data_IF_020237347575
#
_entry.id   IF_020237347575
#
_cell.length_a   1.000
_cell.length_b   1.000
_cell.length_c   1.000
_cell.angle_alpha   90.00
_cell.angle_beta   90.00
_cell.angle_gamma   90.00
#
_symmetry.space_group_name_H-M   'P 1'
#
loop_
_entity.id
_entity.type
_entity.pdbx_description
1 polymer ?
#
# COMPACT_ATOMS: atom_id res chain seq x y z
N UNK A 1 -14.56 9.37 -2.88
CA UNK A 1 -13.46 9.03 -2.02
C UNK A 1 -12.20 9.66 -1.56
N UNK A 2 -11.89 9.73 -0.14
CA UNK A 2 -10.73 10.40 -0.04
C UNK A 2 -9.57 10.45 -0.79
N UNK A 3 -8.72 9.07 -1.23
CA UNK A 3 -7.70 9.03 -1.90
C UNK A 3 -8.16 9.92 -3.24
N UNK A 4 -8.90 9.81 -3.93
CA UNK A 4 -9.34 10.55 -5.46
C UNK A 4 -9.07 12.04 -5.32
N UNK A 5 -8.62 12.74 -3.88
CA UNK A 5 -8.28 14.10 -3.95
C UNK A 5 -6.60 14.48 -4.07
N UNK A 6 -6.04 13.11 -3.93
CA UNK A 6 -4.74 13.33 -4.24
C UNK A 6 -4.15 12.39 -5.40
N UNK A 7 -5.49 12.39 -6.48
CA UNK A 7 -5.35 11.78 -8.08
C UNK A 7 -4.94 10.54 -8.33
N UNK A 8 -5.39 9.52 -6.93
CA UNK A 8 -5.17 8.52 -6.87
C UNK A 8 -6.67 7.71 -6.96
N UNK A 9 -6.48 6.79 -7.94
CA UNK A 9 -7.83 5.68 -8.22
C UNK A 9 -7.70 4.67 -7.11
N UNK A 10 -7.93 3.35 -6.79
CA UNK A 10 -8.37 2.69 -5.78
C UNK A 10 -6.93 1.75 -6.60
N UNK A 11 -6.50 1.55 -7.09
CA UNK A 11 -5.34 0.70 -8.10
C UNK A 11 -4.41 1.36 -7.58
N UNK A 12 -3.95 2.74 -7.56
CA UNK A 12 -2.84 3.54 -7.94
C UNK A 12 -2.41 3.35 -6.11
N UNK A 13 -3.74 3.67 -5.35
CA UNK A 13 -3.50 3.87 -3.64
C UNK A 13 -3.13 2.55 -3.40
N UNK A 14 -3.51 1.56 -4.00
CA UNK A 14 -3.32 0.12 -3.37
C UNK A 14 -1.44 -0.54 -3.67
N UNK A 15 -1.27 0.23 -5.36
CA UNK A 15 0.36 -0.49 -5.36
C UNK A 15 1.14 0.22 -4.63
N UNK A 16 0.90 2.27 -4.64
CA UNK A 16 1.74 3.08 -3.48
C UNK A 16 1.94 2.60 -2.33
N UNK A 17 0.69 1.94 -1.98
CA UNK A 17 1.00 2.00 -0.52
C UNK A 17 1.57 0.54 -0.20
N UNK A 18 1.63 -0.38 -0.75
CA UNK A 18 2.50 -1.86 -0.98
C UNK A 18 4.21 -1.28 -1.16
N UNK A 19 4.50 -0.40 -1.76
CA UNK A 19 5.63 0.14 -2.33
C UNK A 19 6.46 0.68 -1.36
N UNK A 20 5.06 2.02 -0.18
CA UNK A 20 5.36 2.53 0.97
C UNK A 20 5.96 1.11 2.05
N UNK A 21 5.03 0.47 1.90
CA UNK A 21 5.54 -1.18 3.36
C UNK A 21 6.54 -1.77 3.02
N UNK A 22 6.90 -1.77 1.67
CA UNK A 22 7.84 -2.72 1.48
C UNK A 22 9.04 -1.40 -0.02
N UNK A 23 9.86 -0.81 0.78
CA UNK A 23 11.07 -0.05 0.11
C UNK A 23 11.65 -1.31 -0.65
N UNK A 24 12.22 -0.92 -1.95
CA UNK A 24 13.17 -2.15 -2.58
C UNK A 24 12.56 -2.90 -3.32
N UNK A 25 11.14 -3.17 -3.20
CA UNK A 25 10.53 -4.29 -3.78
C UNK A 25 10.55 -4.10 -5.61
N UNK A 26 11.16 -5.48 -5.59
CA UNK A 26 10.97 -5.72 -7.66
C UNK A 26 9.80 -5.43 -7.68
N UNK A 27 9.54 -5.11 -9.05
CA UNK A 27 8.22 -4.46 -9.93
C UNK A 27 7.88 -6.33 -9.49
N UNK A 28 8.25 -7.08 -10.17
CA UNK A 28 7.58 -8.67 -10.24
C UNK A 28 6.86 -9.26 -8.90
N UNK A 29 7.83 -8.92 -7.72
CA UNK A 29 7.17 -9.13 -6.81
C UNK A 29 5.83 -8.71 -6.38
N UNK A 30 6.02 -6.99 -6.57
CA UNK A 30 4.50 -6.05 -6.23
C UNK A 30 3.71 -6.86 -7.39
N UNK A 31 4.14 -7.37 -7.96
CA UNK A 31 2.69 -7.69 -9.34
C UNK A 31 2.05 -9.03 -8.38
N UNK A 32 3.28 -9.94 -8.03
CA UNK A 32 2.18 -10.87 -6.69
C UNK A 32 1.40 -10.46 -5.50
N UNK A 33 2.06 -9.67 -5.28
CA UNK A 33 1.52 -9.12 -4.01
C UNK A 33 0.22 -8.62 -4.50
N UNK A 34 -0.34 -7.50 -5.24
CA UNK A 34 -1.29 -7.17 -5.34
C UNK A 34 -2.26 -8.00 -6.50
N UNK A 35 -1.64 -8.62 -6.85
CA UNK A 35 -2.58 -9.49 -8.08
C UNK A 35 -2.81 -8.41 -9.29
N UNK A 36 -1.93 -8.17 -9.62
CA UNK A 36 -2.46 -7.20 -10.63
C UNK A 36 -1.69 -7.47 -11.83
N UNK A 37 -1.78 -7.57 -13.32
CA UNK A 37 -1.16 -8.51 -14.22
C UNK A 37 -0.23 -7.21 -14.74
N UNK A 38 1.37 -7.72 -15.48
CA UNK A 38 2.49 -6.90 -15.55
C UNK A 38 2.00 -5.80 -16.55
N UNK A 39 0.93 -5.91 -17.39
CA UNK A 39 0.93 -4.75 -17.99
C UNK A 39 0.01 -3.11 -17.40
N UNK A 40 -0.75 -3.84 -17.14
CA UNK A 40 -1.53 -3.00 -15.69
C UNK A 40 -0.69 -2.20 -14.73
N UNK A 41 0.30 -3.10 -13.87
CA UNK A 41 1.02 -2.55 -13.50
C UNK A 41 1.96 -1.70 -13.34
N UNK A 42 2.95 -2.16 -14.90
CA UNK A 42 3.70 -1.33 -15.61
C UNK A 42 2.85 0.16 -15.99
N UNK A 43 1.71 0.36 -16.33
CA UNK A 43 1.10 1.86 -16.29
C UNK A 43 0.64 2.65 -15.00
N UNK A 44 0.43 1.69 -14.13
CA UNK A 44 0.21 2.04 -12.44
C UNK A 44 1.51 2.96 -12.21
N UNK A 45 2.63 2.16 -12.59
CA UNK A 45 4.13 2.53 -11.98
C UNK A 45 3.94 4.06 -12.81
N UNK A 46 3.94 4.35 -14.05
CA UNK A 46 4.32 5.03 -14.66
C UNK A 46 3.44 6.49 -14.35
N UNK A 47 2.63 5.84 -14.16
CA UNK A 47 1.41 7.25 -13.40
C UNK A 47 2.43 7.72 -12.43
N UNK A 48 2.33 6.64 -10.96
CA UNK A 48 3.25 7.20 -9.94
C UNK A 48 4.68 8.29 -10.01
N UNK A 49 5.51 7.35 -11.52
CA UNK A 49 6.20 7.97 -10.96
C UNK A 49 6.54 9.64 -11.85
N UNK A 50 5.33 10.04 -12.36
CA UNK A 50 5.40 11.02 -13.71
C UNK A 50 4.56 11.84 -12.76
N UNK A 51 3.73 11.78 -11.70
CA UNK A 51 3.48 12.58 -10.48
C UNK A 51 4.14 12.50 -9.09
N UNK A 52 5.75 11.86 -9.15
CA UNK A 52 6.60 12.42 -8.09
C UNK A 52 6.48 11.40 -6.85
N UNK A 53 5.83 10.48 -6.91
CA UNK A 53 5.37 9.77 -6.03
C UNK A 53 6.69 8.56 -5.55
N UNK A 54 7.12 7.78 -6.46
CA UNK A 54 7.89 6.97 -6.77
C UNK A 54 8.88 7.00 -7.51
N UNK A 55 10.36 6.12 -7.76
CA UNK A 55 10.92 6.39 -8.20
C UNK A 55 11.63 4.52 -8.63
N UNK A 56 11.93 4.42 -9.82
CA UNK A 56 12.56 3.13 -9.92
C UNK A 56 14.50 3.16 -10.10
N UNK A 57 14.76 2.26 -9.21
CA UNK A 57 16.27 2.10 -9.00
C UNK A 57 16.76 0.52 -9.71
N UNK A 58 18.17 0.69 -10.57
CA UNK A 58 18.23 -0.47 -11.09
C UNK A 58 19.61 -1.11 -10.25
N UNK A 59 19.87 -2.29 -9.87
CA UNK A 59 21.08 -2.14 -9.34
C UNK A 59 22.10 -2.67 -10.30
N UNK A 60 23.50 -2.04 -10.33
CA UNK A 60 24.73 -2.04 -11.36
C UNK A 60 24.61 -3.55 -11.90
N UNK A 61 24.77 -4.73 -10.87
CA UNK A 61 25.12 -6.17 -10.52
C UNK A 61 23.48 -6.65 -11.66
N UNK A 62 22.84 -6.18 -11.41
CA UNK A 62 21.32 -7.43 -12.37
C UNK A 62 20.56 -6.06 -13.27
N UNK A 63 20.67 -5.70 -13.99
CA UNK A 63 19.83 -4.45 -14.92
C UNK A 63 18.96 -5.35 -15.17
N UNK A 64 18.29 -6.46 -15.07
CA UNK A 64 17.19 -6.96 -15.07
C UNK A 64 16.01 -7.05 -13.99
N UNK A 65 16.42 -6.38 -12.85
CA UNK A 65 15.76 -6.26 -12.10
C UNK A 65 15.62 -4.84 -11.43
N UNK A 66 14.45 -4.12 -11.71
CA UNK A 66 13.91 -2.66 -11.02
C UNK A 66 13.70 -2.54 -9.58
N UNK A 67 14.41 -2.00 -8.79
CA UNK A 67 13.66 -1.94 -7.12
C UNK A 67 13.17 -0.53 -7.22
N UNK A 68 11.72 -0.86 -6.79
CA UNK A 68 10.78 0.27 -6.53
C UNK A 68 10.78 1.19 -4.93
N UNK A 69 10.72 2.46 -5.14
CA UNK A 69 11.32 3.08 -3.84
C UNK A 69 9.98 4.36 -3.99
N UNK A 70 9.68 4.74 -2.32
CA UNK A 70 8.73 5.72 -2.27
C UNK A 70 9.79 7.29 -2.34
N UNK A 71 9.30 7.95 -2.89
CA UNK A 71 9.51 9.40 -2.47
C UNK A 71 9.16 9.93 -1.33
N UNK A 72 9.15 11.24 -0.86
CA UNK A 72 8.47 12.27 -0.07
C UNK A 72 7.73 12.38 0.18
N UNK A 73 7.27 12.92 -1.18
CA UNK A 73 5.48 13.26 -1.45
C UNK A 73 4.30 12.03 -1.07
N UNK A 74 5.15 10.94 -1.24
CA UNK A 74 4.42 9.40 -1.13
C UNK A 74 4.44 8.96 -0.37
N UNK A 75 5.03 9.48 0.68
CA UNK A 75 4.94 9.12 2.50
C UNK A 75 4.01 9.93 3.02
N UNK A 76 4.03 11.48 2.91
CA UNK A 76 2.74 11.92 3.47
C UNK A 76 1.87 11.73 2.74
N UNK A 77 1.07 11.35 1.89
CA UNK A 77 -0.01 10.79 1.03
C UNK A 77 -0.26 9.41 2.13
N UNK A 78 0.95 8.46 2.18
CA UNK A 78 0.33 7.42 2.93
C UNK A 78 0.25 7.81 4.31
N UNK A 79 0.80 8.79 4.49
CA UNK A 79 0.16 8.48 6.46
C UNK A 79 -1.07 9.47 6.38
N UNK A 80 -1.74 10.65 5.46
CA UNK A 80 -2.90 11.01 5.66
C UNK A 80 -4.30 10.02 5.02
N UNK A 81 -3.71 9.10 4.39
CA UNK A 81 -4.79 7.59 3.65
C UNK A 81 -4.46 7.11 4.44
N UNK A 82 -4.12 6.64 5.83
CA UNK A 82 -3.73 5.56 6.83
C UNK A 82 -5.00 6.43 7.89
N UNK A 83 -4.66 7.72 8.17
CA UNK A 83 -5.66 8.35 8.92
C UNK A 83 -7.03 8.47 8.28
N UNK A 84 -7.18 8.63 7.19
CA UNK A 84 -8.23 8.53 6.89
C UNK A 84 -9.28 6.90 6.95
N UNK A 85 -8.39 6.00 6.64
CA UNK A 85 -8.95 4.57 6.74
C UNK A 85 -9.06 4.30 8.10
N UNK A 86 -8.47 4.59 8.77
CA UNK A 86 -9.13 4.34 10.37
C UNK A 86 -10.00 5.07 11.06
N UNK A 87 -10.13 6.81 10.31
CA UNK A 87 -11.41 7.07 10.88
C UNK A 87 -12.78 6.30 10.44
N UNK A 88 -12.64 5.55 9.04
CA UNK A 88 -13.68 5.25 8.64
C UNK A 88 -13.63 4.06 9.41
N UNK A 89 -13.01 2.84 9.61
CA UNK A 89 -12.91 2.05 10.68
C UNK A 89 -13.82 2.22 11.73
N UNK A 90 -12.96 3.35 12.18
CA UNK A 90 -13.60 3.56 13.85
C UNK A 90 -15.48 4.18 13.67
N UNK A 91 -15.36 4.88 12.62
CA UNK A 91 -17.45 5.46 12.21
C UNK A 91 -18.24 3.66 12.17
N UNK A 92 -17.46 2.88 11.35
CA UNK A 92 -17.83 1.71 11.52
C UNK A 92 -18.13 0.66 12.61
N UNK A 93 -16.84 1.08 13.61
CA UNK A 93 -17.05 0.56 14.68
C UNK A 93 -18.46 0.78 15.87
N UNK A 94 -18.88 1.67 15.71
CA UNK A 94 -19.64 2.38 16.44
C UNK A 94 -20.76 1.67 16.54
N UNK A 95 -21.00 0.75 15.14
CA UNK A 95 -22.27 0.25 14.53
C UNK A 95 -22.43 -1.18 15.41
N UNK A 96 -21.12 -1.97 15.80
CA UNK A 96 -20.68 -3.52 16.19
C UNK A 96 -21.29 -3.68 18.01
N UNK A 97 -21.68 -4.61 18.09
CA UNK A 97 -22.38 -4.81 19.47
C UNK A 97 -20.85 -5.13 20.76
N UNK A 98 -20.83 -5.23 21.60
CA UNK A 98 -19.46 -5.90 22.74
C UNK A 98 -18.90 -6.69 22.09
N UNK A 99 -19.70 -7.51 22.32
CA UNK A 99 -19.57 -8.82 21.80
C UNK A 99 -18.46 -9.05 20.79
N UNK A 100 -18.77 -8.08 19.46
CA UNK A 100 -18.79 -8.32 17.87
C UNK A 100 -16.84 -7.62 18.11
N UNK A 101 -17.24 -6.37 18.45
CA UNK A 101 -15.81 -5.37 18.79
C UNK A 101 -14.71 -6.66 19.45
N UNK A 102 -15.34 -7.10 20.24
CA UNK A 102 -14.09 -8.18 20.82
C UNK A 102 -13.42 -9.04 19.84
N UNK A 103 -15.02 -9.91 19.45
CA UNK A 103 -14.30 -11.04 18.46
C UNK A 103 -13.12 -9.97 17.05
N UNK A 104 -13.44 -8.99 16.87
CA UNK A 104 -12.75 -8.48 16.18
C UNK A 104 -11.47 -8.08 16.14
N UNK A 105 -11.63 -7.93 17.51
CA UNK A 105 -10.24 -7.30 18.13
C UNK A 105 -8.99 -8.26 18.42
N UNK A 106 -9.52 -9.46 18.82
CA UNK A 106 -9.76 -11.12 18.43
C UNK A 106 -8.45 -11.19 17.68
N UNK A 107 -9.29 -11.00 16.32
CA UNK A 107 -8.93 -11.39 14.72
C UNK A 107 -8.33 -10.74 14.24
N UNK A 108 -7.78 -9.29 14.71
CA UNK A 108 -6.66 -8.23 14.25
C UNK A 108 -5.51 -8.56 14.89
N UNK A 109 -5.86 -8.93 16.27
CA UNK A 109 -4.58 -9.19 16.99
C UNK A 109 -3.79 -10.51 16.32
N UNK A 110 -4.48 -11.39 16.01
CA UNK A 110 -3.75 -12.40 15.46
C UNK A 110 -3.14 -12.34 13.82
N UNK A 111 -3.98 -11.60 13.03
CA UNK A 111 -2.96 -10.84 11.97
C UNK A 111 -1.95 -10.16 11.94
N UNK A 112 -1.91 -9.04 12.87
CA UNK A 112 -1.12 -8.55 13.59
C UNK A 112 0.17 -9.34 13.66
N UNK A 113 0.14 -10.74 14.86
CA UNK A 113 1.09 -11.56 15.03
C UNK A 113 1.70 -12.47 13.86
N UNK A 114 0.72 -12.38 12.85
CA UNK A 114 1.20 -12.87 11.74
C UNK A 114 2.18 -12.42 10.70
N UNK A 115 1.78 -11.02 10.72
CA UNK A 115 2.74 -9.97 9.97
C UNK A 115 3.94 -10.02 11.30
N UNK A 116 4.38 -9.80 12.53
CA UNK A 116 5.13 -9.48 12.47
C UNK A 116 6.36 -10.94 12.74
N UNK A 117 5.62 -12.38 12.49
CA UNK A 117 6.43 -13.09 12.60
C UNK A 117 6.70 -13.40 11.02
N UNK A 118 6.34 -12.18 9.78
CA UNK A 118 7.25 -12.57 8.53
C UNK A 118 7.99 -11.60 8.66
N UNK A 119 8.07 -10.92 9.25
CA UNK A 119 9.06 -9.72 9.47
C UNK A 119 10.55 -10.39 9.96
#
# INVERSE_FOLDING_TARGET
QEASQYGLDNNLFLILTRIVEHPAIHQSQLAELVQIDKTTLSRSLRKLEERGLIVKKTKQENKKFKELYPLTPALKVYDKLIGYEDRYIQAGLHQLTSSELFQLDHILQKIQNSRQEEL
#
